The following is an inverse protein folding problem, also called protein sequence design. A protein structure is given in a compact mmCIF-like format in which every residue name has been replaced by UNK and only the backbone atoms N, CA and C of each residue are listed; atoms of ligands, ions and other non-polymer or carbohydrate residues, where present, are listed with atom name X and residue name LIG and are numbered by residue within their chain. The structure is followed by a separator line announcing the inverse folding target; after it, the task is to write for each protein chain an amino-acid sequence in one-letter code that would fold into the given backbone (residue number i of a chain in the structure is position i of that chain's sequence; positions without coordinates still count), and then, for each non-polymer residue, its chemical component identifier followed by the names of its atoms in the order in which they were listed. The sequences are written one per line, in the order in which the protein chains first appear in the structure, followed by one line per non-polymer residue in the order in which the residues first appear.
data_IF_845385658953
#
_entry.id   IF_845385658953
#
_cell.length_a   1.000
_cell.length_b   1.000
_cell.length_c   1.000
_cell.angle_alpha   90.00
_cell.angle_beta   90.00
_cell.angle_gamma   90.00
#
_symmetry.space_group_name_H-M   'P 1'
#
loop_
_entity.id
_entity.type
_entity.pdbx_description
1 polymer ?
#
# COMPACT_ATOMS: atom_id res chain seq x y z
N UNK A 1 -14.60 7.14 -2.38
CA UNK A 1 -14.37 6.56 -3.80
C UNK A 1 -15.45 5.34 -4.34
N UNK A 2 -15.97 5.93 -5.61
CA UNK A 2 -17.21 5.79 -5.90
C UNK A 2 -17.28 3.91 -6.49
N UNK A 3 -16.49 3.27 -7.08
CA UNK A 3 -16.16 2.13 -6.71
C UNK A 3 -16.19 1.05 -5.72
N UNK A 4 -15.86 1.65 -4.28
CA UNK A 4 -15.53 0.96 -3.02
C UNK A 4 -16.51 0.62 -2.59
N UNK A 5 -17.10 -0.84 -2.47
CA UNK A 5 -18.57 -1.29 -1.59
C UNK A 5 -18.26 -0.40 -0.17
N UNK A 6 -19.33 -0.62 0.43
CA UNK A 6 -19.60 0.11 1.57
C UNK A 6 -18.52 -1.16 2.98
N UNK A 7 -17.99 -0.77 3.62
CA UNK A 7 -16.90 -1.67 4.49
C UNK A 7 -15.94 -2.24 3.69
N UNK A 8 -15.48 -1.95 2.53
CA UNK A 8 -14.38 -2.47 1.70
C UNK A 8 -13.62 -2.03 2.68
N UNK A 9 -12.14 -2.74 2.34
CA UNK A 9 -11.23 -2.48 2.83
C UNK A 9 -10.14 -1.60 1.63
N UNK A 10 -9.47 -0.72 2.16
CA UNK A 10 -8.16 -0.11 1.58
C UNK A 10 -7.01 -0.42 2.15
N UNK A 11 -5.98 -0.97 1.36
CA UNK A 11 -4.78 -1.40 1.75
C UNK A 11 -3.59 -0.23 0.76
N UNK A 12 -2.97 0.31 2.36
CA UNK A 12 -2.00 1.66 1.69
C UNK A 12 -1.04 1.41 1.83
N UNK A 13 0.04 1.73 0.84
CA UNK A 13 1.65 1.80 0.62
C UNK A 13 1.59 3.21 0.98
N UNK A 14 2.39 3.51 2.77
CA UNK A 14 2.35 4.73 2.82
C UNK A 14 3.61 5.58 2.54
N UNK A 15 4.59 4.40 2.39
CA UNK A 15 5.63 4.52 1.48
C UNK A 15 5.93 5.73 0.47
N UNK A 16 4.66 5.54 -0.40
CA UNK A 16 4.57 6.09 -1.43
C UNK A 16 3.73 7.26 -1.44
N UNK A 17 3.43 7.91 -0.65
CA UNK A 17 2.55 9.08 0.17
C UNK A 17 3.78 10.46 0.30
N UNK A 18 4.60 10.34 -0.62
CA UNK A 18 5.98 11.47 -0.54
C UNK A 18 5.09 12.87 -1.44
N UNK A 19 4.95 13.82 -0.88
CA UNK A 19 4.49 15.63 -0.82
C UNK A 19 4.56 15.43 -2.59
N UNK A 20 6.04 14.98 -3.18
CA UNK A 20 6.38 14.81 -4.62
C UNK A 20 5.68 13.63 -5.14
N UNK A 21 5.21 12.83 -4.73
CA UNK A 21 4.15 11.92 -5.65
C UNK A 21 2.47 12.38 -5.57
N UNK A 22 2.31 13.03 -4.13
CA UNK A 22 0.84 13.95 -4.43
C UNK A 22 0.49 14.58 -5.25
N UNK A 23 2.03 15.46 -5.19
CA UNK A 23 1.44 16.89 -5.95
C UNK A 23 1.54 16.47 -7.67
N UNK A 24 2.38 15.46 -8.04
CA UNK A 24 2.32 14.34 -9.30
C UNK A 24 0.93 13.76 -9.53
N UNK A 25 0.30 13.32 -8.29
CA UNK A 25 -0.95 12.82 -8.53
C UNK A 25 -2.06 13.84 -8.68
N UNK A 26 -1.78 15.20 -8.40
CA UNK A 26 -3.08 16.06 -8.14
C UNK A 26 -3.93 16.35 -7.06
N UNK A 27 -2.81 16.17 -5.82
CA UNK A 27 -3.54 16.23 -4.75
C UNK A 27 -2.38 17.18 -3.61
N UNK A 28 -3.73 18.29 -2.83
CA UNK A 28 -3.25 19.57 -2.39
C UNK A 28 -2.70 19.00 -1.32
N UNK A 29 -3.47 17.65 -0.51
CA UNK A 29 -3.30 17.37 0.62
C UNK A 29 -3.35 15.70 0.97
N UNK A 30 -3.01 15.67 2.16
CA UNK A 30 -2.13 14.13 1.80
C UNK A 30 -4.23 13.20 2.44
N UNK A 31 -4.58 12.19 1.19
CA UNK A 31 -5.79 12.03 1.89
C UNK A 31 -5.92 10.47 2.55
N UNK A 32 -5.00 10.50 2.95
CA UNK A 32 -4.72 9.68 4.77
C UNK A 32 -5.16 10.17 5.93
N UNK A 33 -4.85 11.88 6.00
CA UNK A 33 -5.22 12.89 7.18
C UNK A 33 -6.67 13.79 6.97
N UNK A 34 -6.92 13.65 5.61
CA UNK A 34 -8.21 14.52 5.69
C UNK A 34 -9.44 14.09 5.58
N UNK A 35 -9.53 12.88 6.41
CA UNK A 35 -10.89 11.93 6.35
C UNK A 35 -11.74 11.86 4.84
N UNK A 36 -10.73 11.44 4.04
CA UNK A 36 -10.99 10.98 2.43
C UNK A 36 -11.93 9.66 2.75
N UNK A 37 -10.92 8.51 3.66
CA UNK A 37 -10.91 7.28 3.49
C UNK A 37 -11.90 6.90 4.47
N UNK A 38 -12.61 7.62 5.64
CA UNK A 38 -13.31 7.33 6.59
C UNK A 38 -14.33 6.49 6.30
N UNK A 39 -15.18 6.09 4.73
CA UNK A 39 -16.01 5.23 4.62
C UNK A 39 -15.49 3.75 4.57
N UNK A 40 -14.51 2.97 4.92
CA UNK A 40 -13.92 1.96 4.75
C UNK A 40 -13.12 1.92 5.49
N UNK A 41 -12.62 0.17 5.70
CA UNK A 41 -11.13 0.06 6.62
C UNK A 41 -10.38 0.14 5.73
N UNK A 42 -9.36 1.44 6.48
CA UNK A 42 -7.67 1.81 5.98
C UNK A 42 -7.14 0.71 6.56
N UNK A 43 -6.06 0.30 6.09
CA UNK A 43 -5.18 -0.57 6.37
C UNK A 43 -3.99 0.34 5.77
N UNK A 44 -2.78 0.66 6.61
CA UNK A 44 -1.84 1.85 6.60
C UNK A 44 -0.71 0.91 6.62
N UNK A 45 0.45 0.57 5.69
CA UNK A 45 1.36 -0.28 6.03
C UNK A 45 2.77 0.72 4.81
N UNK A 46 3.64 0.67 5.43
CA UNK A 46 4.94 0.62 4.77
C UNK A 46 5.45 -0.29 3.56
N UNK A 47 4.76 -0.81 2.98
CA UNK A 47 4.73 -1.57 1.67
C UNK A 47 6.00 -1.40 0.93
N UNK A 48 6.47 -0.60 0.96
CA UNK A 48 7.89 -0.19 -0.06
C UNK A 48 8.93 -0.75 0.87
N UNK A 49 9.34 -0.13 2.49
CA UNK A 49 10.14 -0.78 3.00
C UNK A 49 10.08 -2.39 3.43
N UNK A 50 8.63 -2.80 3.54
CA UNK A 50 8.57 -4.34 3.52
C UNK A 50 8.86 -4.84 2.54
N UNK A 51 9.21 -4.46 1.60
CA UNK A 51 9.33 -5.06 0.05
C UNK A 51 11.01 -5.13 -0.20
N UNK A 52 11.60 -3.80 0.14
CA UNK A 52 12.51 -4.08 0.42
C UNK A 52 13.49 -4.96 1.28
N UNK A 53 13.41 -5.05 2.63
CA UNK A 53 13.86 -6.00 3.23
C UNK A 53 13.50 -7.72 2.81
N UNK A 54 12.03 -7.72 2.48
CA UNK A 54 11.89 -8.84 2.13
C UNK A 54 12.58 -9.77 1.26
N UNK A 55 13.33 -9.05 0.28
CA UNK A 55 14.05 -8.95 -1.40
C UNK A 55 15.50 -8.87 -0.85
N UNK A 56 15.80 -8.32 0.53
CA UNK A 56 17.28 -7.39 0.73
C UNK A 56 18.43 -8.98 0.39
N UNK A 57 18.05 -10.37 1.08
CA UNK A 57 19.04 -11.28 0.50
C UNK A 57 19.18 -11.75 -1.13
N UNK A 58 18.40 -11.36 -1.87
CA UNK A 58 18.43 -11.30 -3.25
C UNK A 58 19.49 -10.71 -3.88
N UNK A 59 20.22 -9.57 -2.96
CA UNK A 59 21.43 -8.86 -3.48
C UNK A 59 20.64 -7.94 -4.90
N UNK A 60 19.47 -7.00 -4.94
CA UNK A 60 18.71 -6.72 -5.85
C UNK A 60 19.19 -5.28 -5.95
N UNK A 61 19.04 -4.49 -6.82
CA UNK A 61 19.09 -2.49 -6.66
C UNK A 61 17.61 -2.45 -6.11
N UNK A 62 17.90 -0.81 -5.51
CA UNK A 62 16.35 -1.04 -4.62
C UNK A 62 15.15 -0.35 -6.05
N UNK A 63 15.39 -0.20 -6.93
CA UNK A 63 14.57 -0.03 -8.25
C UNK A 63 14.16 -1.33 -9.06
N UNK A 64 14.88 -2.54 -8.80
CA UNK A 64 14.14 -3.78 -9.03
C UNK A 64 13.33 -4.41 -7.24
N UNK A 65 13.86 -4.25 -6.60
CA UNK A 65 13.38 -4.85 -5.38
C UNK A 65 11.68 -4.00 -5.21
N UNK A 66 11.72 -2.62 -5.69
CA UNK A 66 10.12 -2.40 -5.45
C UNK A 66 9.64 -2.74 -6.58
N UNK A 67 9.79 -3.07 -7.62
CA UNK A 67 8.87 -3.62 -8.30
C UNK A 67 8.26 -5.28 -8.22
N UNK A 68 8.69 -5.59 -7.00
CA UNK A 68 8.34 -6.75 -5.80
C UNK A 68 7.02 -6.65 -5.48
N UNK A 69 6.51 -5.30 -5.02
CA UNK A 69 5.63 -4.45 -4.11
C UNK A 69 4.12 -5.17 -4.53
N UNK A 70 4.33 -5.52 -5.72
CA UNK A 70 2.62 -6.45 -5.96
C UNK A 70 2.51 -7.89 -5.21
N UNK A 71 4.04 -8.83 -5.39
CA UNK A 71 4.16 -9.93 -4.79
C UNK A 71 3.98 -10.26 -3.55
N UNK A 72 4.74 -8.74 -2.82
CA UNK A 72 3.89 -8.79 -1.44
C UNK A 72 3.06 -8.40 -0.91
N UNK A 73 2.28 -7.86 -1.78
CA UNK A 73 0.63 -7.53 -1.30
C UNK A 73 0.04 -8.46 -1.46
N UNK A 74 0.13 -9.26 -2.52
CA UNK A 74 -0.07 -10.92 -2.84
C UNK A 74 -0.08 -11.62 -1.63
N UNK A 75 0.75 -11.56 -1.39
CA UNK A 75 1.39 -12.43 -0.25
C UNK A 75 0.49 -12.12 1.53
N UNK A 76 0.46 -10.78 1.11
CA UNK A 76 -0.50 -10.09 2.54
C UNK A 76 -2.23 -10.83 2.57
N UNK A 77 -2.15 -10.69 0.84
CA UNK A 77 -4.04 -10.90 1.00
C UNK A 77 -4.18 -12.43 1.21
N UNK A 78 -3.52 -13.32 0.87
CA UNK A 78 -3.00 -14.72 1.07
C UNK A 78 -3.09 -14.98 2.83
N UNK A 79 -2.28 -14.42 3.31
CA UNK A 79 -2.50 -14.48 4.80
C UNK A 79 -3.50 -13.87 5.30
N UNK A 80 -4.56 -12.97 4.63
CA UNK A 80 -5.61 -12.13 5.42
C UNK A 80 -6.68 -13.06 4.92
N UNK A 81 -6.79 -13.72 4.08
CA UNK A 81 -7.69 -14.75 3.73
C UNK A 81 -7.97 -15.96 3.19
N UNK A 82 -6.53 -16.68 3.35
CA UNK A 82 -6.17 -17.74 3.16
C UNK A 82 -6.15 -18.62 4.12
N UNK A 83 -6.76 -18.18 5.11
CA UNK A 83 -6.65 -19.15 6.64
C UNK A 83 -8.39 -19.48 6.58
N UNK A 84 -8.66 -20.95 6.87
CA UNK A 84 -10.09 -21.47 6.65
C UNK A 84 -10.22 -20.88 8.47
N UNK A 85 -11.60 -20.34 8.80
CA UNK A 85 -12.02 -19.29 10.40
C UNK A 85 -12.09 -20.80 10.95
#
# INVERSE_FOLDING_TARGET
LPNLKRGGTVIVDTGSFSERNLRKAGYAGNPLTDSTLSDGRTIEIDISRLTLEAVKPLGLSQHDALRCKNMWVLGLLYWMYGRER
#
